data_IF_094711387047
#
_entry.id   IF_094711387047
#
_cell.length_a   1.000
_cell.length_b   1.000
_cell.length_c   1.000
_cell.angle_alpha   90.00
_cell.angle_beta   90.00
_cell.angle_gamma   90.00
#
_symmetry.space_group_name_H-M   'P 1'
#
loop_
_entity.id
_entity.type
_entity.pdbx_description
1 polymer ?
#
# COMPACT_ATOMS: atom_id res chain seq x y z
N UNK A 1 -9.83 -34.52 -23.44
CA UNK A 1 -9.71 -33.51 -23.97
C UNK A 1 -8.15 -33.70 -23.07
N UNK A 2 -7.31 -32.65 -23.70
CA UNK A 2 -5.38 -32.93 -22.79
C UNK A 2 -5.84 -31.47 -22.08
N UNK A 3 -5.73 -31.88 -20.73
CA UNK A 3 -5.48 -31.02 -19.65
C UNK A 3 -4.04 -30.31 -19.78
N UNK A 4 -3.92 -28.83 -20.80
CA UNK A 4 -2.76 -28.51 -20.88
C UNK A 4 -2.06 -27.51 -19.88
N UNK A 5 -1.05 -27.28 -19.62
CA UNK A 5 -0.70 -26.39 -18.54
C UNK A 5 -0.47 -24.95 -19.02
N UNK A 6 -1.37 -24.86 -19.48
CA UNK A 6 -1.80 -23.06 -19.86
C UNK A 6 -1.29 -21.84 -18.91
N UNK A 7 -1.48 -22.14 -17.89
CA UNK A 7 -0.53 -21.33 -16.81
C UNK A 7 0.85 -20.86 -16.83
N UNK A 8 1.33 -21.84 -17.71
CA UNK A 8 2.92 -22.04 -17.43
C UNK A 8 3.37 -20.99 -18.41
N UNK A 9 2.38 -20.13 -19.31
CA UNK A 9 2.55 -19.34 -20.20
C UNK A 9 3.33 -18.21 -19.95
N UNK A 10 2.21 -17.99 -18.62
CA UNK A 10 2.60 -16.37 -17.85
C UNK A 10 4.22 -16.72 -17.20
N UNK A 11 5.01 -17.53 -17.21
CA UNK A 11 6.69 -17.75 -17.02
C UNK A 11 7.33 -16.88 -18.26
N UNK A 12 6.23 -16.76 -19.25
CA UNK A 12 7.14 -16.13 -20.59
C UNK A 12 6.89 -14.43 -20.38
N UNK A 13 7.95 -14.10 -20.87
CA UNK A 13 7.81 -12.10 -20.61
C UNK A 13 7.39 -11.72 -21.21
N UNK A 14 7.58 -11.98 -22.98
CA UNK A 14 6.87 -11.28 -23.67
C UNK A 14 5.27 -11.94 -24.11
N UNK A 15 4.89 -12.69 -22.89
CA UNK A 15 3.42 -12.96 -23.35
C UNK A 15 2.82 -12.37 -22.09
N UNK A 16 3.40 -12.30 -20.65
CA UNK A 16 3.20 -10.62 -19.65
C UNK A 16 3.41 -8.96 -20.56
N UNK A 17 4.41 -9.01 -21.27
CA UNK A 17 4.32 -7.95 -22.15
C UNK A 17 2.92 -7.39 -22.97
N UNK A 18 2.69 -8.58 -23.39
CA UNK A 18 1.54 -8.50 -24.71
C UNK A 18 0.23 -8.48 -24.18
N UNK A 19 0.16 -9.11 -22.35
CA UNK A 19 -0.93 -8.72 -21.65
C UNK A 19 -1.22 -7.26 -21.23
N UNK A 20 0.18 -6.75 -21.00
CA UNK A 20 -0.48 -5.28 -20.14
C UNK A 20 -0.44 -4.63 -21.51
N UNK A 21 0.08 -4.61 -22.55
CA UNK A 21 -0.25 -3.99 -24.11
C UNK A 21 -1.34 -3.85 -24.39
N UNK A 22 -1.99 -4.88 -23.75
CA UNK A 22 -3.29 -5.39 -24.60
C UNK A 22 -4.91 -5.01 -23.58
N UNK A 23 -4.51 -4.84 -22.07
CA UNK A 23 -4.90 -4.00 -21.44
C UNK A 23 -5.06 -2.62 -21.20
N UNK A 24 -3.78 -1.94 -21.40
CA UNK A 24 -3.43 -0.53 -21.55
C UNK A 24 -3.50 -0.06 -19.89
N UNK A 25 -3.47 -1.05 -19.22
CA UNK A 25 -2.48 -0.81 -17.28
C UNK A 25 -1.75 -2.25 -16.70
N UNK A 26 -1.85 -1.90 -15.77
CA UNK A 26 -1.11 -3.26 -14.76
C UNK A 26 -2.24 -3.88 -14.65
N UNK A 27 -1.94 -5.40 -13.89
CA UNK A 27 -2.53 -6.61 -13.55
C UNK A 27 -2.48 -7.45 -12.66
N UNK A 28 -3.84 -7.54 -12.35
CA UNK A 28 -3.91 -8.76 -11.22
C UNK A 28 -3.37 -10.15 -12.00
N UNK A 29 -2.58 -11.15 -11.64
CA UNK A 29 -2.95 -12.68 -11.99
C UNK A 29 -3.88 -13.12 -11.25
N UNK A 30 -4.84 -14.13 -11.49
CA UNK A 30 -5.25 -14.77 -10.58
C UNK A 30 -5.07 -16.55 -10.59
N UNK A 31 -4.51 -17.05 -9.68
CA UNK A 31 -4.73 -18.31 -9.98
C UNK A 31 -5.92 -19.26 -10.45
N UNK A 32 -5.98 -20.06 -11.10
CA UNK A 32 -7.03 -20.80 -11.08
C UNK A 32 -6.47 -21.76 -10.80
N UNK A 33 -6.20 -22.70 -11.87
CA UNK A 33 -5.10 -23.78 -12.07
C UNK A 33 -4.00 -24.11 -12.69
N UNK A 34 -3.40 -25.40 -12.95
CA UNK A 34 -2.40 -25.69 -13.65
C UNK A 34 -2.43 -25.18 -15.15
N UNK A 35 -3.87 -25.41 -15.55
CA UNK A 35 -4.17 -24.79 -16.71
C UNK A 35 -4.63 -24.01 -17.82
N UNK A 36 -4.96 -22.55 -15.99
CA UNK A 36 -5.19 -21.45 -16.45
C UNK A 36 -5.71 -20.38 -15.29
N UNK A 37 -5.30 -19.30 -16.33
CA UNK A 37 -5.22 -18.06 -14.90
C UNK A 37 -5.86 -17.35 -15.26
N UNK A 38 -6.74 -16.41 -14.23
CA UNK A 38 -7.43 -15.26 -14.65
C UNK A 38 -6.61 -13.74 -14.81
N UNK A 39 -6.46 -13.42 -15.78
CA UNK A 39 -5.57 -12.10 -15.73
C UNK A 39 -7.46 -10.96 -15.61
N UNK A 40 -6.80 -9.79 -14.50
CA UNK A 40 -7.48 -8.45 -14.14
C UNK A 40 -6.92 -7.38 -14.37
N UNK A 41 -7.53 -6.54 -14.80
CA UNK A 41 -7.09 -5.28 -15.24
C UNK A 41 -6.81 -4.52 -13.61
N UNK A 42 -5.79 -3.79 -13.36
CA UNK A 42 -5.66 -2.75 -11.63
C UNK A 42 -6.46 -1.69 -11.72
N UNK A 43 -7.57 -1.70 -11.96
CA UNK A 43 -8.65 -0.17 -11.82
C UNK A 43 -8.87 0.42 -10.75
N UNK A 44 -7.97 -0.04 -9.52
CA UNK A 44 -7.87 0.30 -8.21
C UNK A 44 -9.48 -0.41 -7.07
N UNK A 45 -9.96 -0.48 -8.18
CA UNK A 45 -11.98 -1.04 -7.14
C UNK A 45 -11.48 -2.62 -6.65
N UNK A 46 -10.21 -3.47 -6.81
CA UNK A 46 -10.54 -4.39 -6.48
C UNK A 46 -8.89 -4.48 -5.10
N UNK A 47 -9.31 -5.25 -4.26
CA UNK A 47 -8.33 -5.17 -2.81
C UNK A 47 -8.00 -6.47 -2.67
N UNK A 48 -6.61 -6.58 -2.74
CA UNK A 48 -5.89 -7.92 -2.37
C UNK A 48 -6.05 -8.72 -1.66
N UNK A 49 -6.69 -8.80 -0.46
CA UNK A 49 -6.79 -9.25 0.30
C UNK A 49 -8.23 -10.10 0.80
N UNK A 50 -9.08 -9.26 -0.25
CA UNK A 50 -10.16 -9.74 -0.84
C UNK A 50 -10.02 -11.10 -2.23
N UNK A 51 -8.96 -10.81 -2.68
CA UNK A 51 -8.94 -11.55 -3.74
C UNK A 51 -8.55 -12.89 -3.43
N UNK A 52 -7.53 -13.04 -2.54
CA UNK A 52 -6.74 -13.95 -1.81
C UNK A 52 -8.20 -14.62 -1.58
N UNK A 53 -8.42 -14.26 -0.45
CA UNK A 53 -9.64 -14.92 0.33
C UNK A 53 -10.86 -15.68 -1.02
N UNK A 54 -10.87 -14.99 -1.93
CA UNK A 54 -11.61 -15.54 -2.46
C UNK A 54 -10.57 -16.99 -3.36
N UNK A 55 -9.70 -16.65 -3.87
CA UNK A 55 -8.85 -17.74 -4.43
C UNK A 55 -8.44 -18.98 -3.39
N UNK A 56 -8.09 -18.29 -2.22
CA UNK A 56 -8.27 -19.82 -1.31
C UNK A 56 -9.69 -20.60 -1.05
N UNK A 57 -10.66 -20.30 -1.06
CA UNK A 57 -11.69 -20.28 -0.80
C UNK A 57 -12.26 -21.51 -2.15
N UNK A 58 -12.14 -20.54 -3.18
CA UNK A 58 -12.40 -21.80 -4.53
C UNK A 58 -11.29 -23.02 -4.34
N UNK A 59 -9.66 -22.78 -4.02
CA UNK A 59 -9.05 -24.00 -4.20
C UNK A 59 -9.01 -25.14 -2.79
N UNK A 60 -9.75 -24.43 -1.78
CA UNK A 60 -10.31 -25.21 -0.83
C UNK A 60 -11.67 -26.01 -0.98
N UNK A 61 -12.73 -25.62 -2.37
CA UNK A 61 -14.13 -26.25 -2.24
C UNK A 61 -14.01 -26.96 -3.75
N UNK A 62 -13.63 -26.46 -4.64
CA UNK A 62 -13.60 -26.25 -5.57
C UNK A 62 -12.36 -27.03 -7.10
N UNK A 63 -11.13 -27.02 -6.38
CA UNK A 63 -10.26 -27.10 -7.48
C UNK A 63 -9.42 -28.43 -6.85
N UNK A 64 -9.47 -29.33 -7.32
CA UNK A 64 -8.51 -30.41 -6.94
C UNK A 64 -6.77 -29.92 -6.95
N UNK A 65 -6.92 -30.98 -5.59
CA UNK A 65 -4.98 -30.53 -4.89
C UNK A 65 -3.95 -30.53 -5.56
N UNK A 66 -3.96 -31.63 -7.13
CA UNK A 66 -3.28 -31.58 -8.18
C UNK A 66 -3.38 -30.13 -8.98
N UNK A 67 -4.48 -30.13 -9.17
CA UNK A 67 -4.57 -28.72 -10.01
C UNK A 67 -4.66 -27.24 -9.55
N UNK A 68 -3.69 -27.45 -8.09
CA UNK A 68 -3.87 -25.68 -6.94
C UNK A 68 -2.31 -25.42 -7.79
N UNK A 69 -2.37 -23.87 -7.81
CA UNK A 69 -1.63 -23.44 -8.05
C UNK A 69 -0.79 -22.95 -6.90
N UNK A 70 -1.57 -21.70 -6.60
CA UNK A 70 -1.01 -20.82 -5.07
C UNK A 70 -2.63 -20.19 -4.28
N UNK A 71 -2.53 -19.88 -3.27
CA UNK A 71 -3.62 -19.10 -2.58
C UNK A 71 -3.73 -17.46 -2.63
N UNK A 72 -2.05 -17.10 -3.30
CA UNK A 72 -2.04 -15.79 -3.47
C UNK A 72 -2.08 -15.53 -4.51
N UNK A 73 -2.88 -14.07 -5.35
CA UNK A 73 -3.00 -13.68 -6.13
C UNK A 73 -1.68 -12.75 -6.39
N UNK A 74 -0.68 -12.15 -7.65
CA UNK A 74 0.26 -11.90 -8.32
C UNK A 74 -0.22 -10.54 -8.99
N UNK A 75 0.88 -9.70 -8.61
CA UNK A 75 0.23 -8.60 -9.65
C UNK A 75 1.75 -8.42 -10.69
N UNK A 76 1.13 -8.10 -11.67
CA UNK A 76 1.99 -7.86 -12.97
C UNK A 76 2.60 -6.47 -13.38
N UNK A 77 3.33 -5.67 -13.33
CA UNK A 77 3.47 -4.40 -13.98
C UNK A 77 3.84 -4.41 -15.14
N UNK A 78 2.79 -3.25 -15.97
CA UNK A 78 2.43 -3.55 -17.32
C UNK A 78 4.22 -2.87 -18.63
N UNK A 79 4.49 -1.94 -17.78
CA UNK A 79 5.81 -1.40 -18.13
C UNK A 79 7.36 -1.89 -18.16
N UNK A 80 7.44 -2.85 -17.04
CA UNK A 80 8.45 -3.79 -16.88
C UNK A 80 8.13 -5.23 -17.09
N UNK A 81 7.12 -5.37 -16.77
CA UNK A 81 6.62 -6.87 -17.23
C UNK A 81 7.37 -8.25 -15.88
N UNK A 82 7.23 -7.11 -15.16
CA UNK A 82 7.57 -7.89 -14.06
C UNK A 82 6.36 -8.65 -12.73
N UNK A 83 6.63 -9.26 -12.58
CA UNK A 83 5.83 -10.66 -12.03
C UNK A 83 6.23 -10.61 -10.56
N UNK A 84 5.04 -10.20 -9.71
CA UNK A 84 5.51 -10.25 -7.93
C UNK A 84 4.10 -10.46 -7.30
N UNK A 85 4.44 -10.91 -6.42
CA UNK A 85 3.18 -11.32 -5.03
C UNK A 85 2.51 -10.04 -4.95
N UNK A 86 1.03 -10.29 -4.93
CA UNK A 86 0.46 -8.49 -4.64
C UNK A 86 0.35 -8.03 -3.36
N UNK A 87 0.08 -9.26 -2.01
CA UNK A 87 0.14 -9.03 -0.39
C UNK A 87 1.48 -7.81 -0.27
N UNK A 88 2.67 -8.32 -0.87
CA UNK A 88 4.06 -8.30 -0.64
C UNK A 88 4.31 -6.67 -1.06
N UNK A 89 3.62 -6.50 -2.63
CA UNK A 89 3.98 -4.90 -3.35
C UNK A 89 2.91 -4.54 -2.52
N UNK A 90 2.02 -4.61 -1.80
CA UNK A 90 0.97 -3.42 -0.89
C UNK A 90 1.55 -3.22 -0.07
N UNK A 91 2.46 -4.20 0.97
CA UNK A 91 3.12 -3.96 2.37
C UNK A 91 4.65 -3.06 2.00
N UNK A 92 4.83 -3.21 0.85
CA UNK A 92 6.13 -2.71 0.26
C UNK A 92 5.40 -0.81 0.14
N UNK A 93 4.52 -0.92 -0.59
CA UNK A 93 4.13 0.43 -1.10
C UNK A 93 3.38 1.16 0.28
N UNK A 94 3.14 0.50 1.06
CA UNK A 94 2.43 1.13 2.96
C UNK A 94 3.75 1.65 3.45
N UNK A 95 4.49 0.70 3.20
CA UNK A 95 6.18 1.31 3.99
C UNK A 95 6.72 2.70 3.41
N UNK A 96 6.67 2.78 1.82
CA UNK A 96 7.38 3.98 1.66
C UNK A 96 6.48 4.95 1.79
N UNK A 97 5.02 4.88 1.54
CA UNK A 97 4.08 5.99 2.19
C UNK A 97 4.23 6.50 3.64
N UNK A 98 4.28 5.62 4.43
CA UNK A 98 4.69 5.70 5.79
C UNK A 98 5.90 6.69 5.97
N UNK A 99 7.22 6.22 5.38
CA UNK A 99 8.45 6.81 5.05
C UNK A 99 8.00 8.21 4.65
N UNK A 100 7.64 8.25 3.21
CA UNK A 100 7.29 9.78 3.02
C UNK A 100 6.78 10.71 4.02
N UNK A 101 5.78 10.01 4.37
CA UNK A 101 4.98 10.71 5.09
C UNK A 101 5.88 11.32 6.70
N UNK A 102 6.51 10.38 7.19
CA UNK A 102 7.62 10.83 8.21
C UNK A 102 8.92 11.80 7.97
N UNK A 103 8.84 11.53 6.76
CA UNK A 103 10.61 12.67 6.05
C UNK A 103 9.70 13.93 5.76
N UNK A 104 8.43 14.26 5.25
CA UNK A 104 7.62 15.71 5.51
C UNK A 104 7.36 16.21 6.42
N UNK A 105 7.17 14.89 7.29
CA UNK A 105 6.91 15.85 8.66
C UNK A 105 7.71 16.03 9.67
N UNK A 106 8.84 15.56 9.16
CA UNK A 106 10.16 15.98 9.72
C UNK A 106 11.41 17.10 8.90
N UNK A 107 10.54 17.30 7.60
CA UNK A 107 11.30 18.79 6.51
C UNK A 107 10.50 20.04 7.57
N UNK A 108 10.58 20.87 6.82
CA UNK A 108 10.36 22.40 6.98
C UNK A 108 9.30 22.52 7.78
N UNK A 109 8.20 21.79 7.42
CA UNK A 109 6.58 21.94 8.30
C UNK A 109 7.24 21.61 9.65
N UNK A 110 7.61 20.71 10.04
CA UNK A 110 8.22 20.12 11.17
C UNK A 110 8.94 21.16 12.47
N UNK A 111 10.27 21.77 11.80
CA UNK A 111 11.13 22.63 11.76
C UNK A 111 10.28 23.55 12.40
N UNK A 112 9.34 24.02 11.56
CA UNK A 112 8.08 25.41 11.92
C UNK A 112 7.23 25.19 13.27
N UNK A 113 6.72 24.24 13.38
CA UNK A 113 5.69 23.94 14.24
C UNK A 113 7.12 23.71 15.75
N UNK A 114 7.52 23.03 15.37
CA UNK A 114 8.99 23.15 16.79
C UNK A 114 9.40 24.21 17.04
N UNK A 115 9.77 24.88 16.09
CA UNK A 115 10.24 26.54 16.91
C UNK A 115 9.34 27.84 17.32
N UNK A 116 7.70 27.26 16.62
CA UNK A 116 6.79 27.85 17.23
C UNK A 116 6.32 27.63 18.74
N UNK A 117 6.38 25.93 18.78
CA UNK A 117 6.12 25.44 20.11
C UNK A 117 7.14 26.11 21.23
N UNK A 118 8.51 26.24 20.97
CA UNK A 118 8.80 26.90 21.50
C UNK A 118 9.33 28.09 21.95
N UNK A 119 8.94 28.74 21.10
CA UNK A 119 8.84 30.40 20.87
C UNK A 119 7.67 30.57 21.87
N UNK A 120 6.70 29.78 21.70
CA UNK A 120 4.97 29.88 22.91
C UNK A 120 5.47 29.83 24.40
N UNK A 121 6.32 28.45 24.12
CA UNK A 121 6.49 28.43 25.72
C UNK A 121 7.88 28.92 26.86
N UNK A 122 8.13 29.82 25.46
CA UNK A 122 9.25 31.00 26.17
C UNK A 122 8.29 32.06 26.17
N UNK A 123 7.76 32.73 26.27
CA UNK A 123 6.80 33.76 26.25
C UNK A 123 6.09 33.77 27.46
N UNK A 124 5.16 32.40 27.96
CA UNK A 124 5.14 32.25 29.30
C UNK A 124 5.73 32.05 30.28
N UNK A 125 6.95 32.44 30.21
CA UNK A 125 7.68 32.41 31.70
C UNK A 125 7.83 34.21 31.37
N UNK A 126 7.34 35.10 30.68
CA UNK A 126 7.56 36.49 31.34
C UNK A 126 5.87 36.95 31.63
N UNK A 127 5.40 36.68 33.16
CA UNK A 127 4.57 37.66 33.60
C UNK A 127 4.85 38.89 34.00
N UNK A 128 4.51 39.86 34.07
CA UNK A 128 4.96 41.56 34.63
C UNK A 128 4.59 40.96 36.11
N UNK A 129 5.36 41.60 36.94
CA UNK A 129 5.46 42.18 38.23
C UNK A 129 4.94 43.32 38.68
N UNK A 130 3.30 44.06 38.15
CA UNK A 130 3.27 45.02 38.77
C UNK A 130 2.93 45.16 40.37
N UNK A 131 3.68 45.90 40.89
CA UNK A 131 3.24 46.65 42.14
C UNK A 131 2.50 47.62 42.32
N UNK A 132 1.13 47.38 42.70
CA UNK A 132 0.19 48.37 43.61
C UNK A 132 0.32 48.07 45.40
N UNK A 133 0.62 49.06 45.74
CA UNK A 133 0.47 48.92 47.23
C UNK A 133 0.01 50.91 47.21
N UNK A 134 -1.49 50.22 47.77
CA UNK A 134 -2.63 51.40 48.42
C UNK A 134 -1.52 51.90 49.49
N UNK A 135 -1.95 52.94 49.96
CA UNK A 135 -1.61 53.88 50.84
C UNK A 135 -3.06 54.84 51.21
N UNK A 136 -3.71 54.04 52.39
CA UNK A 136 -4.74 54.08 53.43
C UNK A 136 -4.61 54.07 54.98
N UNK A 137 -4.49 54.04 56.06
CA UNK A 137 -5.34 54.39 56.81
C UNK A 137 -4.58 55.32 57.99
N UNK A 138 -4.93 56.87 58.06
CA UNK A 138 -4.80 57.11 59.06
C UNK A 138 -5.92 57.22 59.98
N UNK A 139 -5.88 56.78 61.42
CA UNK A 139 -6.29 56.85 62.41
C UNK A 139 -5.38 57.14 63.63
#
# INVERSE_FOLDING_TARGET
KAKMNGASLLLQEDIRKQIGECLGSDYFVIPSSIHEVLILPDNGIFQVPELNAMVQEVNETQVERQEQLSDKVQFCDKKTAVMENAERREARLEKEKAAEKVEVKGGIHGRLEKAKAEIKAKEADKVPKNKSKDLAAAL
#
